data_IF_253382093450
#
_entry.id   IF_253382093450
#
_cell.length_a   1.000
_cell.length_b   1.000
_cell.length_c   1.000
_cell.angle_alpha   90.00
_cell.angle_beta   90.00
_cell.angle_gamma   90.00
#
_symmetry.space_group_name_H-M   'P 1'
#
loop_
_entity.id
_entity.type
_entity.pdbx_description
1 polymer ?
#
# COMPACT_ATOMS: atom_id res chain seq x y z
N UNK A 1 -18.16 -20.28 16.88
CA UNK A 1 -18.43 -21.08 15.36
C UNK A 1 -17.83 -22.64 15.78
N UNK A 2 -18.30 -23.76 16.14
CA UNK A 2 -17.56 -24.82 16.54
C UNK A 2 -17.15 -25.72 15.31
N UNK A 3 -15.97 -26.08 14.88
CA UNK A 3 -15.39 -27.05 14.22
C UNK A 3 -15.97 -28.15 14.20
N UNK A 4 -16.86 -28.76 13.67
CA UNK A 4 -17.15 -30.52 13.68
C UNK A 4 -15.58 -31.57 14.01
N UNK A 5 -16.00 -31.93 15.09
CA UNK A 5 -14.79 -33.04 15.36
C UNK A 5 -14.95 -33.94 13.53
N UNK A 6 -13.66 -33.39 12.93
CA UNK A 6 -12.79 -34.43 11.30
C UNK A 6 -13.31 -33.17 10.47
N UNK A 7 -13.29 -32.01 10.31
CA UNK A 7 -12.81 -31.00 9.78
C UNK A 7 -11.13 -30.43 9.69
N UNK A 8 -10.06 -31.47 9.32
CA UNK A 8 -8.82 -30.94 9.58
C UNK A 8 -8.04 -29.79 8.67
N UNK A 9 -8.54 -29.57 8.20
CA UNK A 9 -8.14 -28.94 6.90
C UNK A 9 -9.13 -27.92 6.13
N UNK A 10 -8.98 -27.01 5.84
CA UNK A 10 -9.29 -25.78 4.71
C UNK A 10 -10.49 -26.55 3.88
N UNK A 11 -9.74 -27.69 2.85
CA UNK A 11 -11.06 -28.54 1.77
C UNK A 11 -11.96 -28.98 2.32
N UNK A 12 -11.82 -29.42 3.56
CA UNK A 12 -12.70 -30.22 4.25
C UNK A 12 -13.58 -29.65 5.06
N UNK A 13 -13.55 -28.40 5.70
CA UNK A 13 -14.02 -28.05 6.45
C UNK A 13 -15.04 -26.86 5.56
N UNK A 14 -14.50 -26.49 4.55
CA UNK A 14 -15.37 -25.86 3.37
C UNK A 14 -16.58 -26.68 2.77
N UNK A 15 -15.81 -27.83 2.56
CA UNK A 15 -17.01 -29.16 1.79
C UNK A 15 -18.18 -29.11 2.98
N UNK A 16 -17.81 -29.47 4.33
CA UNK A 16 -18.74 -30.10 5.16
C UNK A 16 -19.25 -28.25 5.47
N UNK A 17 -19.39 -27.24 4.62
CA UNK A 17 -19.64 -26.26 5.17
C UNK A 17 -19.44 -25.68 6.51
N UNK A 18 -18.56 -25.55 6.98
CA UNK A 18 -18.24 -25.44 8.70
C UNK A 18 -17.37 -24.33 8.78
N UNK A 19 -17.02 -23.38 8.27
CA UNK A 19 -16.34 -22.39 7.91
C UNK A 19 -16.45 -22.08 6.84
N UNK A 20 -16.02 -20.71 6.29
CA UNK A 20 -16.25 -19.54 5.29
C UNK A 20 -14.41 -19.35 5.02
N UNK A 21 -14.61 -18.64 3.43
CA UNK A 21 -13.09 -18.96 3.49
C UNK A 21 -13.16 -17.16 4.63
N UNK A 22 -11.74 -17.02 4.21
CA UNK A 22 -11.35 -15.31 5.22
C UNK A 22 -11.05 -14.18 4.34
N UNK A 23 -11.59 -13.38 3.85
CA UNK A 23 -12.08 -12.41 3.09
C UNK A 23 -12.99 -11.14 3.60
N UNK A 24 -12.51 -9.82 2.52
CA UNK A 24 -12.91 -8.70 2.96
C UNK A 24 -13.22 -7.85 1.76
N UNK A 25 -13.30 -6.77 1.90
CA UNK A 25 -13.39 -5.42 0.78
C UNK A 25 -12.27 -4.56 0.20
N UNK A 26 -11.13 -4.49 -0.60
CA UNK A 26 -10.58 -4.30 -1.22
C UNK A 26 -11.41 -2.63 -1.67
N UNK A 27 -10.66 -1.40 -2.02
CA UNK A 27 -11.15 -0.35 -2.16
C UNK A 27 -9.89 0.74 -3.35
N UNK A 28 -10.61 0.94 -4.20
CA UNK A 28 -9.45 1.46 -5.29
C UNK A 28 -10.47 2.76 -6.03
N UNK A 29 -9.69 3.83 -5.94
CA UNK A 29 -10.25 4.71 -6.75
C UNK A 29 -8.78 5.86 -7.75
N UNK A 30 -9.27 6.51 -8.73
CA UNK A 30 -8.54 7.33 -10.02
C UNK A 30 -8.85 9.05 -9.58
N UNK A 31 -7.28 9.65 -9.73
CA UNK A 31 -7.38 10.91 -9.92
C UNK A 31 -7.14 11.23 -11.33
N UNK A 32 -7.27 12.15 -12.07
CA UNK A 32 -8.97 11.92 -12.15
C UNK A 32 -9.80 11.03 -12.27
N UNK A 33 -10.88 10.74 -12.05
CA UNK A 33 -11.80 10.06 -12.17
C UNK A 33 -12.02 9.34 -13.91
N UNK A 34 -11.46 8.17 -13.97
CA UNK A 34 -11.45 7.46 -15.57
C UNK A 34 -12.43 7.72 -16.04
N UNK A 35 -12.53 7.91 -17.34
CA UNK A 35 -13.85 7.74 -18.50
C UNK A 35 -13.06 6.72 -19.24
N UNK A 36 -14.55 5.58 -19.70
CA UNK A 36 -14.71 4.59 -19.97
C UNK A 36 -14.20 5.12 -21.90
N UNK A 37 -12.49 5.83 -22.03
CA UNK A 37 -12.25 6.00 -23.11
C UNK A 37 -11.73 4.76 -23.74
N UNK A 38 -11.49 5.02 -25.18
CA UNK A 38 -11.32 3.68 -25.93
C UNK A 38 -9.82 3.72 -26.03
N UNK A 39 -9.59 2.03 -26.11
CA UNK A 39 -8.08 1.87 -25.39
C UNK A 39 -7.24 2.29 -26.35
N UNK A 40 -7.19 3.48 -27.51
CA UNK A 40 -6.57 4.50 -28.20
C UNK A 40 -5.53 5.56 -27.39
N UNK A 41 -5.99 6.05 -26.23
CA UNK A 41 -6.15 6.96 -25.31
C UNK A 41 -5.89 6.74 -24.06
N UNK A 42 -5.57 5.44 -23.75
CA UNK A 42 -4.84 5.13 -22.88
C UNK A 42 -3.90 5.53 -21.57
N UNK A 43 -4.08 6.17 -20.76
CA UNK A 43 -2.34 6.84 -20.26
C UNK A 43 -1.76 5.73 -19.50
N UNK A 44 -0.74 5.42 -19.07
CA UNK A 44 0.39 3.97 -18.29
C UNK A 44 -0.04 4.95 -17.10
N UNK A 45 -0.49 3.72 -16.16
CA UNK A 45 -0.67 3.85 -14.90
C UNK A 45 0.39 3.90 -13.66
N UNK A 46 0.13 4.89 -12.77
CA UNK A 46 0.93 5.26 -11.85
C UNK A 46 -0.22 4.88 -10.68
N UNK A 47 0.25 3.21 -9.90
CA UNK A 47 -0.42 3.02 -8.89
C UNK A 47 0.14 3.24 -7.85
N UNK A 48 -0.66 3.61 -6.56
CA UNK A 48 -0.27 3.59 -5.05
C UNK A 48 -1.37 3.19 -4.17
N UNK A 49 -0.51 2.40 -3.72
CA UNK A 49 -1.29 1.45 -2.74
C UNK A 49 -0.64 1.46 -0.69
N UNK A 50 -1.76 1.05 -1.05
CA UNK A 50 -1.68 0.29 0.83
C UNK A 50 -2.59 -0.50 1.18
N UNK A 51 -2.10 -1.40 2.60
CA UNK A 51 -3.11 -2.33 3.02
C UNK A 51 -4.02 -1.85 4.36
N UNK A 52 -5.14 -1.89 4.13
CA UNK A 52 -6.00 -2.32 5.43
C UNK A 52 -6.05 -3.11 6.79
N UNK A 53 -5.49 -4.13 6.68
CA UNK A 53 -5.53 -5.02 7.27
C UNK A 53 -4.45 -5.99 8.07
N UNK A 54 -4.51 -6.05 8.96
CA UNK A 54 -3.65 -6.51 10.36
C UNK A 54 -4.29 -7.92 11.06
N UNK A 55 -3.15 -8.56 11.66
CA UNK A 55 -2.92 -10.10 12.09
C UNK A 55 -2.77 -9.19 13.90
N UNK A 56 -3.75 -10.50 14.82
CA UNK A 56 -3.19 -10.16 15.89
C UNK A 56 -3.82 -11.92 16.08
N UNK A 57 -3.09 -12.23 17.79
CA UNK A 57 -3.34 -13.76 18.41
C UNK A 57 -5.00 -13.48 18.98
N UNK A 58 -5.57 -12.17 19.13
CA UNK A 58 -6.88 -11.89 19.53
C UNK A 58 -7.30 -11.15 18.31
N UNK A 59 -8.26 -11.96 17.62
CA UNK A 59 -8.94 -11.10 16.11
C UNK A 59 -9.76 -10.16 16.58
N UNK A 60 -10.50 -9.49 17.21
CA UNK A 60 -11.35 -8.57 17.69
C UNK A 60 -10.21 -7.42 17.99
N UNK A 61 -8.88 -7.77 18.18
CA UNK A 61 -7.90 -6.86 18.59
C UNK A 61 -6.39 -6.82 17.52
N UNK A 62 -7.19 -6.47 16.76
CA UNK A 62 -6.34 -6.26 15.70
C UNK A 62 -6.47 -4.74 14.84
N UNK A 63 -5.55 -3.64 15.70
CA UNK A 63 -5.72 -2.44 15.56
C UNK A 63 -4.48 -2.02 14.78
N UNK A 64 -3.31 -2.84 14.55
CA UNK A 64 -2.90 -2.33 13.46
C UNK A 64 -2.37 -0.68 12.86
N UNK A 65 -2.29 -0.21 14.32
CA UNK A 65 -1.88 1.37 13.95
C UNK A 65 -0.74 1.90 13.47
N UNK A 66 0.99 1.10 13.45
CA UNK A 66 1.57 1.49 13.13
C UNK A 66 1.73 1.00 11.74
N UNK A 67 1.34 -0.61 11.54
CA UNK A 67 1.41 -1.41 10.16
C UNK A 67 -0.05 -1.73 10.73
N UNK A 68 -0.83 -1.58 9.01
CA UNK A 68 -0.81 -0.73 7.91
C UNK A 68 -1.62 0.55 8.05
N UNK A 69 -1.99 0.70 9.43
CA UNK A 69 -3.00 1.76 9.61
C UNK A 69 -2.29 3.29 9.14
N UNK A 70 -1.38 3.18 9.79
CA UNK A 70 -0.10 4.52 9.12
C UNK A 70 -0.15 4.75 8.02
N UNK A 71 0.12 3.50 6.88
CA UNK A 71 0.23 4.47 5.45
C UNK A 71 -1.07 3.98 5.13
N UNK A 72 -2.07 3.79 5.56
CA UNK A 72 -3.74 3.97 4.91
C UNK A 72 -3.68 5.53 5.15
N UNK A 73 -3.42 5.75 5.97
CA UNK A 73 -3.90 7.32 6.27
C UNK A 73 -2.98 8.36 5.55
N UNK A 74 -1.41 7.75 5.38
CA UNK A 74 -0.55 8.65 4.86
C UNK A 74 -1.46 8.86 3.23
N UNK A 75 -1.84 7.36 2.37
CA UNK A 75 -2.15 7.54 1.43
C UNK A 75 -3.64 8.22 1.00
N UNK A 76 -4.73 8.12 2.09
CA UNK A 76 -5.89 8.86 2.50
C UNK A 76 -5.43 10.52 1.97
N UNK A 77 -4.19 10.93 2.86
CA UNK A 77 -3.98 12.33 2.94
C UNK A 77 -3.17 12.68 1.31
N UNK A 78 -2.68 11.96 1.34
CA UNK A 78 -2.06 12.46 -0.47
C UNK A 78 -2.88 12.43 -0.99
N UNK A 79 -4.22 11.71 -0.58
CA UNK A 79 -5.41 11.61 -2.30
C UNK A 79 -6.28 13.08 -2.07
N UNK A 80 -6.41 12.81 -0.95
CA UNK A 80 -7.28 14.58 -0.27
C UNK A 80 -6.44 15.79 -0.81
N UNK A 81 -4.81 15.53 -0.62
CA UNK A 81 -4.35 17.05 -0.69
C UNK A 81 -4.18 17.24 -2.55
N UNK A 82 -4.13 15.64 -3.82
CA UNK A 82 -4.35 15.72 -4.57
C UNK A 82 -5.74 16.23 -4.98
N UNK A 83 -6.34 15.80 -4.56
CA UNK A 83 -8.00 16.26 -5.22
C UNK A 83 -8.55 17.57 -5.35
N UNK A 84 -7.72 18.73 -4.50
CA UNK A 84 -7.78 19.74 -4.21
C UNK A 84 -6.89 20.83 -5.48
N UNK A 85 -6.34 19.89 -6.22
CA UNK A 85 -5.32 20.51 -7.51
C UNK A 85 -6.14 20.34 -8.98
N UNK A 86 -6.39 21.16 -9.53
CA UNK A 86 -7.06 21.59 -10.47
C UNK A 86 -7.00 20.68 -11.88
N UNK A 87 -5.45 20.76 -12.17
CA UNK A 87 -4.96 20.50 -13.49
C UNK A 87 -4.50 18.71 -13.62
N UNK A 88 -5.25 17.47 -12.59
CA UNK A 88 -4.72 17.06 -12.43
C UNK A 88 -5.04 16.61 -14.01
N UNK A 89 -5.67 16.48 -14.86
CA UNK A 89 -6.12 15.71 -16.83
C UNK A 89 -4.92 16.17 -17.37
N UNK A 90 -4.11 17.27 -16.91
CA UNK A 90 -3.13 17.20 -18.06
C UNK A 90 -2.19 16.43 -17.55
N UNK A 91 -2.03 15.59 -16.70
CA UNK A 91 -0.90 14.41 -16.38
C UNK A 91 -0.52 13.42 -17.22
N UNK A 92 0.65 13.36 -17.41
CA UNK A 92 1.09 12.24 -19.16
C UNK A 92 0.58 10.60 -18.31
N UNK A 93 0.40 10.68 -16.86
CA UNK A 93 -0.19 9.15 -16.38
C UNK A 93 -1.19 9.69 -15.42
N UNK A 94 -1.85 8.30 -15.19
CA UNK A 94 -3.44 8.52 -14.74
C UNK A 94 -3.05 8.04 -13.23
N UNK A 95 -3.18 8.56 -12.12
CA UNK A 95 -3.03 7.59 -10.78
C UNK A 95 -3.79 7.04 -10.28
N UNK A 96 -4.30 5.92 -9.55
CA UNK A 96 -4.92 5.07 -9.18
C UNK A 96 -4.41 4.92 -8.35
N UNK A 97 -5.26 4.65 -6.95
CA UNK A 97 -5.14 4.17 -5.63
C UNK A 97 -5.79 3.33 -4.91
N UNK A 98 -5.15 2.20 -4.63
CA UNK A 98 -5.73 1.27 -3.66
C UNK A 98 -5.94 0.61 -2.09
N UNK A 99 -6.40 0.38 -1.26
CA UNK A 99 -6.35 0.06 -0.36
C UNK A 99 -6.78 -1.33 -0.26
N UNK A 100 -5.70 -2.28 0.13
CA UNK A 100 -6.34 -4.09 0.04
C UNK A 100 -6.30 -4.40 1.22
N UNK A 101 -7.40 -5.55 1.30
CA UNK A 101 -8.18 -6.29 2.65
C UNK A 101 -7.28 -7.34 2.59
N UNK A 102 -6.81 -8.46 3.74
CA UNK A 102 -6.54 -9.64 3.74
C UNK A 102 -5.26 -9.78 3.14
N UNK A 103 -4.21 -8.57 3.29
CA UNK A 103 -3.22 -8.75 2.52
C UNK A 103 -1.93 -9.29 3.83
N UNK A 104 -2.71 -9.28 5.19
CA UNK A 104 -1.58 -10.01 6.18
C UNK A 104 -2.21 -11.56 6.15
N UNK A 105 -3.34 -12.10 5.52
CA UNK A 105 -3.54 -13.59 5.40
C UNK A 105 -3.33 -13.89 3.77
N UNK A 106 -1.98 -13.66 3.36
CA UNK A 106 -1.13 -13.93 1.98
C UNK A 106 -1.54 -13.12 0.87
N UNK A 107 -1.74 -11.58 1.08
CA UNK A 107 -2.03 -10.96 -0.21
C UNK A 107 -3.25 -11.05 -0.76
N UNK A 108 -4.57 -11.22 -0.13
CA UNK A 108 -5.72 -12.07 -0.31
C UNK A 108 -5.96 -10.71 -1.49
N UNK A 109 -6.05 -9.80 -1.03
CA UNK A 109 -7.13 -8.80 -1.51
C UNK A 109 -5.93 -8.03 -3.04
N UNK A 110 -4.25 -8.07 -2.68
CA UNK A 110 -3.72 -8.11 -3.93
C UNK A 110 -3.69 -8.44 -5.49
N UNK A 111 -4.20 -9.66 -4.65
CA UNK A 111 -4.09 -10.97 -5.43
C UNK A 111 -5.40 -11.46 -6.33
N UNK A 112 -6.38 -10.75 -5.56
CA UNK A 112 -7.87 -10.87 -6.11
C UNK A 112 -8.07 -10.28 -7.10
N UNK A 113 -7.75 -8.60 -6.95
CA UNK A 113 -7.48 -7.28 -7.52
C UNK A 113 -6.94 -7.89 -8.70
N UNK A 114 -5.81 -7.89 -8.76
CA UNK A 114 -5.04 -8.43 -9.78
C UNK A 114 -5.65 -10.03 -11.00
N UNK A 115 -6.19 -10.68 -10.48
CA UNK A 115 -6.85 -11.74 -11.19
C UNK A 115 -8.08 -10.98 -11.66
N UNK A 116 -8.72 -10.38 -11.12
CA UNK A 116 -9.88 -9.45 -11.77
C UNK A 116 -9.70 -8.65 -12.82
N UNK A 117 -8.53 -7.96 -12.89
CA UNK A 117 -8.34 -7.35 -13.78
C UNK A 117 -7.97 -8.14 -15.32
N UNK A 118 -7.20 -9.20 -14.90
CA UNK A 118 -7.48 -10.49 -16.16
C UNK A 118 -8.08 -10.52 -16.88
N UNK A 119 -9.75 -10.37 -15.44
CA UNK A 119 -10.92 -11.46 -16.07
C UNK A 119 -11.38 -10.61 -16.64
N UNK A 120 -11.47 -8.93 -16.34
CA UNK A 120 -11.85 -8.07 -16.71
C UNK A 120 -13.15 -7.75 -16.27
N UNK A 121 -12.97 -8.00 -14.30
CA UNK A 121 -14.50 -7.67 -13.56
C UNK A 121 -15.01 -6.62 -13.87
N UNK A 122 -16.01 -6.39 -13.82
CA UNK A 122 -16.63 -4.75 -13.13
C UNK A 122 -16.28 -4.66 -12.09
N UNK A 123 -15.99 -4.84 -11.43
CA UNK A 123 -15.09 -4.51 -10.12
C UNK A 123 -13.80 -3.41 -10.69
N UNK A 124 -13.53 -4.01 -11.45
CA UNK A 124 -11.99 -3.00 -11.54
C UNK A 124 -11.97 -2.13 -13.21
N UNK A 125 -13.11 -1.97 -13.59
CA UNK A 125 -13.51 -1.61 -14.84
C UNK A 125 -12.68 -0.02 -14.94
N UNK A 126 -12.24 0.17 -16.44
CA UNK A 126 -11.00 1.19 -16.82
C UNK A 126 -9.84 0.90 -16.67
N UNK A 127 -9.55 0.16 -15.53
CA UNK A 127 -7.87 -0.09 -15.34
C UNK A 127 -7.48 -1.46 -16.29
N UNK A 128 -6.18 -1.12 -17.06
CA UNK A 128 -5.82 -2.16 -18.00
C UNK A 128 -4.64 -2.67 -17.19
N UNK A 129 -4.57 -3.59 -16.37
CA UNK A 129 -3.46 -4.41 -15.85
C UNK A 129 -1.93 -3.90 -16.84
N UNK A 130 -2.12 -4.15 -18.41
CA UNK A 130 -1.06 -3.73 -18.77
C UNK A 130 -0.59 -2.38 -19.06
N UNK A 131 -1.19 -1.25 -18.79
CA UNK A 131 -0.66 -0.26 -18.42
C UNK A 131 -0.39 -0.11 -17.45
N UNK A 132 -0.66 -0.98 -16.33
CA UNK A 132 -0.10 -0.29 -15.08
C UNK A 132 1.81 -0.31 -14.66
N UNK A 133 2.41 0.70 -14.94
CA UNK A 133 3.76 1.16 -15.00
C UNK A 133 4.74 0.89 -13.72
N UNK A 134 4.02 1.74 -12.93
CA UNK A 134 4.52 2.25 -11.59
C UNK A 134 3.49 1.75 -10.57
N UNK A 135 4.07 1.07 -9.39
CA UNK A 135 3.59 0.43 -7.82
C UNK A 135 4.41 1.14 -7.16
N UNK A 136 3.74 2.25 -6.20
CA UNK A 136 4.84 2.92 -4.90
C UNK A 136 3.42 2.47 -3.88
N UNK A 137 4.04 1.42 -2.68
CA UNK A 137 3.13 1.35 -1.90
C UNK A 137 3.32 2.02 -1.02
N UNK A 138 2.63 2.27 -0.24
CA UNK A 138 2.93 3.29 1.39
C UNK A 138 2.81 2.19 2.18
N UNK A 139 3.64 1.36 3.04
CA UNK A 139 3.87 0.48 4.06
C UNK A 139 3.48 1.13 5.56
N UNK A 140 4.71 0.86 6.40
CA UNK A 140 4.96 1.44 8.00
C UNK A 140 5.36 2.80 7.74
N UNK A 141 4.50 3.69 8.07
CA UNK A 141 4.95 5.43 7.95
C UNK A 141 4.80 6.08 9.44
N UNK A 142 4.27 5.27 10.57
CA UNK A 142 4.00 5.72 11.43
C UNK A 142 4.99 6.25 12.99
N UNK A 143 6.18 5.79 12.66
CA UNK A 143 7.62 5.56 13.14
C UNK A 143 8.50 6.44 12.70
N UNK A 144 8.67 6.95 11.49
CA UNK A 144 9.83 7.80 11.12
C UNK A 144 9.69 8.60 11.33
N UNK A 145 9.24 9.39 12.67
CA UNK A 145 9.91 10.83 13.66
C UNK A 145 11.28 9.64 14.44
N UNK A 146 12.04 10.48 14.47
CA UNK A 146 13.08 10.05 15.20
C UNK A 146 14.15 11.23 15.61
N UNK A 147 14.07 11.83 16.94
CA UNK A 147 14.70 12.92 17.28
C UNK A 147 14.28 14.41 16.69
N UNK A 148 13.18 14.64 16.10
CA UNK A 148 13.12 15.69 15.56
C UNK A 148 13.15 15.88 13.79
N UNK A 149 13.88 14.89 13.52
CA UNK A 149 13.90 14.33 12.11
C UNK A 149 13.08 13.10 11.63
N UNK A 150 12.41 13.63 10.15
CA UNK A 150 11.78 12.61 10.03
C UNK A 150 12.22 11.96 8.80
N UNK A 151 12.83 10.50 8.99
CA UNK A 151 13.53 10.01 7.99
C UNK A 151 12.47 8.40 7.47
N UNK A 152 12.63 7.97 6.02
CA UNK A 152 11.58 6.90 5.49
C UNK A 152 12.70 6.60 4.56
N UNK A 153 12.59 5.34 4.39
CA UNK A 153 13.32 4.29 3.20
C UNK A 153 12.64 3.78 2.00
N UNK A 154 13.06 4.51 1.04
CA UNK A 154 12.52 3.33 -0.31
C UNK A 154 13.24 2.18 -0.69
N UNK A 155 12.35 1.09 -0.60
CA UNK A 155 12.67 -0.28 -0.97
C UNK A 155 12.19 -0.87 -2.50
N UNK A 156 13.10 -0.35 -2.91
CA UNK A 156 13.28 -0.62 -4.45
C UNK A 156 13.04 -2.51 -5.15
N UNK A 157 12.15 -2.78 -5.60
CA UNK A 157 11.93 -4.13 -6.01
C UNK A 157 12.97 -4.79 -7.01
N UNK A 158 13.59 -3.70 -7.58
CA UNK A 158 15.12 -3.97 -8.63
C UNK A 158 15.28 -2.59 -8.49
N UNK A 159 16.57 -2.57 -9.29
CA UNK A 159 17.54 -1.94 -9.47
C UNK A 159 17.14 -0.90 -11.28
N UNK A 160 15.77 -0.99 -11.17
CA UNK A 160 15.44 -0.05 -12.45
C UNK A 160 15.39 1.46 -12.75
N UNK A 161 15.14 1.69 -14.07
CA UNK A 161 15.39 3.27 -14.30
C UNK A 161 13.75 3.50 -14.21
N UNK A 162 12.44 2.90 -13.86
CA UNK A 162 11.53 2.88 -13.16
C UNK A 162 11.23 3.34 -11.57
N UNK A 163 11.77 1.89 -10.88
CA UNK A 163 11.88 2.22 -9.30
C UNK A 163 12.85 3.34 -8.92
N UNK A 164 14.21 3.94 -9.95
CA UNK A 164 14.95 5.15 -9.68
C UNK A 164 14.20 6.56 -9.73
N UNK A 165 13.15 6.42 -11.05
CA UNK A 165 12.01 7.80 -11.19
C UNK A 165 11.14 7.99 -10.06
N UNK A 166 10.58 7.20 -9.30
CA UNK A 166 9.76 6.47 -8.10
C UNK A 166 10.71 7.08 -6.90
N UNK A 167 11.83 7.39 -6.73
CA UNK A 167 12.93 7.32 -5.59
C UNK A 167 13.10 9.12 -5.78
N UNK A 168 13.19 9.03 -7.51
CA UNK A 168 14.06 10.62 -7.56
C UNK A 168 12.43 11.57 -7.03
N UNK A 169 11.42 11.05 -7.45
CA UNK A 169 10.36 11.82 -6.94
C UNK A 169 9.73 11.90 -5.73
N UNK A 170 10.21 11.15 -4.64
CA UNK A 170 9.80 11.13 -3.37
C UNK A 170 10.62 12.06 -2.84
N UNK A 171 12.38 11.77 -3.40
CA UNK A 171 13.39 13.12 -2.86
C UNK A 171 13.48 14.23 -3.02
N UNK A 172 13.26 14.46 -4.45
CA UNK A 172 11.88 15.89 -4.87
C UNK A 172 11.26 16.43 -4.16
N UNK A 173 10.34 15.96 -3.34
CA UNK A 173 9.09 15.95 -2.74
C UNK A 173 9.66 15.96 -1.01
N UNK A 174 10.97 15.63 -0.88
CA UNK A 174 11.18 15.56 0.28
C UNK A 174 11.77 16.86 0.29
N UNK A 175 12.63 17.25 -0.67
CA UNK A 175 13.46 18.42 -0.80
C UNK A 175 12.96 19.65 -0.56
N UNK A 176 11.43 19.65 -1.68
CA UNK A 176 10.22 20.35 -1.64
C UNK A 176 9.83 21.28 -0.16
N UNK A 177 9.91 20.33 0.56
CA UNK A 177 9.42 20.42 1.94
C UNK A 177 10.61 21.33 2.95
N UNK A 178 11.47 21.94 1.78
CA UNK A 178 12.53 22.45 2.84
C UNK A 178 12.99 22.17 4.60
N UNK A 179 11.98 23.19 5.34
CA UNK A 179 12.61 23.16 6.83
C UNK A 179 12.07 22.48 7.25
N UNK A 180 11.10 21.50 6.98
CA UNK A 180 9.96 20.39 7.86
C UNK A 180 11.29 18.97 7.85
N UNK A 181 12.18 18.50 7.48
CA UNK A 181 13.65 17.72 8.29
C UNK A 181 12.74 16.53 7.51
N UNK A 182 11.94 16.67 6.57
CA UNK A 182 11.76 14.98 6.08
C UNK A 182 12.65 14.56 5.06
N UNK A 183 12.98 13.07 5.34
CA UNK A 183 13.76 12.51 4.52
C UNK A 183 13.26 11.64 3.86
N UNK A 184 13.57 11.05 2.63
CA UNK A 184 13.54 9.54 2.01
C UNK A 184 15.04 9.50 1.37
N UNK A 185 15.43 8.25 1.99
CA UNK A 185 16.46 7.49 1.48
C UNK A 185 16.33 5.95 1.14
N UNK A 186 16.88 5.71 -0.27
CA UNK A 186 16.95 4.32 -0.47
C UNK A 186 17.18 2.98 0.62
N UNK A 187 16.61 2.02 0.92
CA UNK A 187 16.98 0.99 1.44
C UNK A 187 18.45 0.67 1.15
N UNK A 188 18.89 -0.17 2.25
CA UNK A 188 20.29 -0.84 2.12
C UNK A 188 20.42 -1.43 1.19
N UNK A 189 21.16 -1.87 0.38
CA UNK A 189 21.17 -2.77 -0.72
C UNK A 189 21.66 -4.23 -0.12
N UNK A 190 21.87 -4.65 0.79
CA UNK A 190 22.20 -5.58 1.61
C UNK A 190 20.92 -6.40 2.30
N UNK A 191 19.48 -5.12 1.92
CA UNK A 191 18.54 -6.61 2.06
C UNK A 191 17.64 -7.32 1.05
N UNK A 192 17.23 -8.27 1.52
CA UNK A 192 16.68 -9.56 0.70
C UNK A 192 15.63 -9.24 -0.63
N UNK A 193 15.40 -7.94 -0.39
CA UNK A 193 14.29 -7.23 -1.78
C UNK A 193 13.49 -6.25 -0.82
N UNK A 194 12.44 -6.02 -1.55
CA UNK A 194 11.24 -5.18 -0.57
C UNK A 194 10.61 -6.54 0.47
N UNK A 195 10.16 -5.05 1.65
CA UNK A 195 9.33 -6.08 2.57
C UNK A 195 8.44 -7.06 2.55
N UNK A 196 7.56 -7.53 3.03
CA UNK A 196 6.15 -7.96 2.91
C UNK A 196 5.55 -6.78 2.35
N UNK A 197 4.71 -7.16 1.58
CA UNK A 197 3.85 -5.89 0.49
C UNK A 197 3.19 -6.43 -0.15
N UNK A 198 2.13 -5.82 -0.59
CA UNK A 198 1.31 -5.79 -1.68
C UNK A 198 1.82 -5.68 -2.93
N UNK A 199 3.30 -4.88 -2.91
CA UNK A 199 3.74 -4.88 -4.05
C UNK A 199 4.02 -6.45 -4.63
N UNK A 200 4.39 -7.34 -3.82
CA UNK A 200 4.87 -8.57 -3.82
C UNK A 200 3.96 -9.17 -5.05
N UNK A 201 2.83 -9.61 -4.89
CA UNK A 201 1.59 -9.76 -5.82
C UNK A 201 1.71 -9.40 -7.18
N UNK A 202 2.01 -7.93 -7.18
CA UNK A 202 1.96 -7.29 -9.03
C UNK A 202 3.52 -7.92 -9.44
N UNK A 203 4.23 -7.98 -8.30
CA UNK A 203 6.04 -8.61 -9.19
C UNK A 203 5.82 -9.77 -9.16
N UNK A 204 5.19 -11.30 -8.51
CA UNK A 204 5.11 -12.05 -9.19
C UNK A 204 3.87 -12.58 -10.41
N UNK A 205 3.02 -11.57 -10.59
CA UNK A 205 2.21 -11.49 -11.91
C UNK A 205 2.20 -11.06 -12.69
N UNK A 206 3.74 -9.95 -13.20
CA UNK A 206 4.39 -9.55 -13.79
C UNK A 206 5.50 -9.15 -13.57
N UNK A 207 7.17 -9.99 -13.92
CA UNK A 207 8.11 -9.31 -13.89
C UNK A 207 8.44 -8.01 -14.41
N UNK A 208 7.65 -7.75 -15.06
CA UNK A 208 7.85 -6.51 -15.20
C UNK A 208 7.83 -5.40 -14.83
N UNK A 209 6.90 -5.40 -13.61
CA UNK A 209 6.19 -4.50 -12.69
C UNK A 209 7.62 -4.07 -11.68
N UNK A 210 7.79 -2.77 -11.55
CA UNK A 210 9.05 -2.39 -11.16
C UNK A 210 8.31 -1.20 -10.10
N UNK A 211 8.82 -1.55 -9.12
CA UNK A 211 8.17 -0.62 -7.72
C UNK A 211 8.76 -0.02 -6.37
N UNK A 212 8.26 0.41 -5.34
CA UNK A 212 9.03 0.85 -4.38
C UNK A 212 8.11 0.57 -3.29
N UNK A 213 8.75 0.32 -2.10
CA UNK A 213 7.88 0.45 -0.96
C UNK A 213 8.50 1.54 -0.06
N UNK A 214 7.55 2.08 0.69
CA UNK A 214 7.77 3.45 1.43
C UNK A 214 7.70 2.75 3.52
N UNK A 215 8.35 3.08 3.55
CA UNK A 215 9.08 2.85 5.05
C UNK A 215 9.67 3.29 5.89
N UNK A 216 9.28 3.22 7.18
CA UNK A 216 9.97 3.85 8.31
C UNK A 216 11.24 3.19 8.93
N UNK A 217 11.88 1.94 7.82
CA UNK A 217 12.91 1.30 8.24
C UNK A 217 13.59 0.93 7.39
N UNK A 218 14.90 0.86 7.73
CA UNK A 218 16.26 0.40 6.77
C UNK A 218 16.04 -1.53 6.62
N UNK A 219 16.21 -2.12 7.61
CA UNK A 219 16.73 -3.45 7.53
C UNK A 219 15.43 -4.08 8.46
N UNK A 220 15.00 -3.44 9.87
CA UNK A 220 14.24 -4.17 10.35
C UNK A 220 13.39 -3.40 11.36
N UNK A 221 11.72 -4.03 11.17
CA UNK A 221 10.97 -3.32 11.13
C UNK A 221 11.20 -2.26 12.86
N UNK A 222 11.10 -0.85 12.87
CA UNK A 222 10.55 -0.40 13.69
C UNK A 222 9.35 -0.44 13.77
N UNK A 223 8.47 -1.33 13.79
CA UNK A 223 7.67 -1.62 14.64
C UNK A 223 7.82 -3.30 15.61
N UNK A 224 8.13 -2.94 17.11
CA UNK A 224 8.40 -4.29 17.64
C UNK A 224 6.58 -5.37 18.26
N UNK A 225 5.49 -4.63 17.17
CA UNK A 225 4.32 -4.98 17.62
C UNK A 225 3.67 -5.56 16.41
N UNK A 226 4.16 -5.41 15.54
CA UNK A 226 3.55 -6.07 14.14
C UNK A 226 2.98 -7.00 14.31
N UNK A 227 1.59 -6.77 13.73
CA UNK A 227 0.63 -8.01 13.95
C UNK A 227 0.56 -8.66 15.40
N UNK A 228 0.19 -7.68 16.29
CA UNK A 228 -0.08 -7.98 17.45
C UNK A 228 -1.21 -6.41 18.33
N UNK A 229 -2.07 -7.11 19.21
CA UNK A 229 -3.22 -6.33 19.73
C UNK A 229 -2.23 -5.50 20.49
N UNK A 230 -1.02 -5.10 20.54
CA UNK A 230 -0.27 -3.75 21.09
C UNK A 230 0.13 -3.23 20.15
N UNK A 231 -0.07 -3.23 19.34
CA UNK A 231 0.18 -2.00 17.79
C UNK A 231 -0.57 -1.13 18.34
N UNK A 232 -0.94 -0.46 18.84
CA UNK A 232 -2.06 0.47 19.39
C UNK A 232 -1.46 2.21 19.22
N UNK A 233 -2.57 2.71 18.84
CA UNK A 233 -1.88 4.32 18.76
C UNK A 233 -1.60 5.32 19.84
N UNK A 234 -1.04 4.76 20.81
CA UNK A 234 -0.16 5.04 21.65
C UNK A 234 1.10 4.64 21.62
N UNK A 235 2.02 3.68 20.52
CA UNK A 235 3.01 3.78 20.16
C UNK A 235 3.88 4.08 18.82
N UNK A 236 2.76 4.99 18.31
CA UNK A 236 3.08 6.01 17.37
C UNK A 236 4.13 7.26 17.40
N UNK A 237 5.00 7.47 16.79
CA UNK A 237 5.32 8.87 17.20
C UNK A 237 5.20 9.94 16.63
N UNK A 238 3.93 9.85 15.95
CA UNK A 238 3.15 11.00 14.98
C UNK A 238 2.38 11.85 16.17
N UNK A 239 3.07 12.74 16.68
CA UNK A 239 2.60 13.70 17.14
C UNK A 239 2.15 15.09 16.16
N UNK A 240 2.10 14.97 14.79
CA UNK A 240 2.36 16.03 13.99
C UNK A 240 1.53 15.95 12.76
N UNK A 241 0.62 14.58 12.59
CA UNK A 241 -0.10 14.59 11.60
C UNK A 241 -1.25 15.87 11.69
N UNK A 242 -1.50 16.52 12.57
CA UNK A 242 -2.26 17.32 13.30
C UNK A 242 -1.98 18.74 12.74
N UNK A 243 -0.72 18.60 12.20
CA UNK A 243 -0.43 20.26 11.79
C UNK A 243 -0.49 20.23 10.09
N UNK A 244 -1.13 19.82 9.59
CA UNK A 244 -1.23 19.39 8.01
C UNK A 244 -2.97 19.89 8.20
N UNK A 245 -4.06 20.28 8.86
CA UNK A 245 -5.17 20.41 9.79
C UNK A 245 -5.61 21.81 9.66
N UNK A 246 -4.54 22.19 10.42
CA UNK A 246 -4.63 23.56 11.43
C UNK A 246 -3.75 24.82 10.21
N UNK A 247 -3.77 24.45 9.13
CA UNK A 247 -3.18 25.48 7.94
C UNK A 247 -4.25 26.21 6.62
N UNK A 248 -5.02 26.07 7.14
CA UNK A 248 -6.94 26.28 6.68
C UNK A 248 -7.11 27.75 6.83
#
# INVERSE_FOLDING_TARGET
QTTKAETNGSESCLKEQSCLPLGGQSVWASLPPMSNASAEHQKPIIMVVASQDSASFFRDRSLGADSPISGLIALLTAVDALSHLHDLGKLKKQLVFAAFDGEAWGYLGSRKFLQELDEGDDSVNGINSSMIEQVLEIGSVGKGISQGDTLFYAHASRNSSISKKILDGLQSGSDSLGSDNVKVKPAASSNPGVPPSSLMSFMRKNTSTSGVVLEDFDSQFSNRFYHSHLDSPGKLTVHRCAHLSHQR
#
